data_IF_821089285223
#
_entry.id   IF_821089285223
#
_cell.length_a   1.000
_cell.length_b   1.000
_cell.length_c   1.000
_cell.angle_alpha   90.00
_cell.angle_beta   90.00
_cell.angle_gamma   90.00
#
_symmetry.space_group_name_H-M   'P 1'
#
loop_
_entity.id
_entity.type
_entity.pdbx_description
1 polymer ?
#
# COMPACT_ATOMS: atom_id res chain seq x y z
N UNK A 1 17.85 12.66 -30.80
CA UNK A 1 16.96 11.99 -30.84
C UNK A 1 15.94 12.68 -32.59
N UNK A 2 15.90 11.81 -33.30
CA UNK A 2 15.45 12.06 -34.66
C UNK A 2 14.31 12.57 -34.18
N UNK A 3 13.56 13.12 -35.13
CA UNK A 3 12.14 13.94 -34.58
C UNK A 3 10.71 12.81 -34.36
N UNK A 4 11.25 11.80 -35.57
CA UNK A 4 10.24 10.86 -36.02
C UNK A 4 10.08 9.57 -34.92
N UNK A 5 11.30 9.37 -33.94
CA UNK A 5 11.27 8.56 -33.06
C UNK A 5 10.86 8.83 -31.46
N UNK A 6 10.44 10.36 -31.58
CA UNK A 6 9.93 10.86 -30.53
C UNK A 6 7.91 10.93 -30.46
N UNK A 7 7.88 11.15 -32.06
CA UNK A 7 6.43 11.06 -32.59
C UNK A 7 6.17 9.65 -32.39
N UNK A 8 7.09 8.94 -32.66
CA UNK A 8 6.56 7.34 -33.27
C UNK A 8 6.22 7.32 -31.34
N UNK A 9 7.20 7.16 -30.53
CA UNK A 9 6.66 7.02 -29.17
C UNK A 9 5.26 7.38 -28.44
N UNK A 10 5.30 9.12 -28.55
CA UNK A 10 4.08 9.77 -28.37
C UNK A 10 3.37 9.10 -28.94
N UNK A 11 2.87 8.93 -29.95
CA UNK A 11 1.30 7.98 -31.09
C UNK A 11 1.38 6.97 -30.39
N UNK A 12 2.38 5.80 -30.52
CA UNK A 12 1.85 4.68 -30.13
C UNK A 12 1.71 4.39 -28.61
N UNK A 13 2.34 4.85 -27.54
CA UNK A 13 1.85 4.92 -26.15
C UNK A 13 0.14 5.37 -26.07
N UNK A 14 -0.18 6.48 -27.10
CA UNK A 14 -1.10 7.46 -26.39
C UNK A 14 -2.54 6.28 -27.71
N UNK A 15 -2.05 5.62 -28.69
CA UNK A 15 -3.01 4.72 -28.61
C UNK A 15 -4.06 5.13 -29.72
N UNK A 16 -4.29 6.31 -29.92
CA UNK A 16 -5.34 6.88 -30.55
C UNK A 16 -5.97 6.52 -31.91
N UNK A 17 -6.87 5.69 -32.06
CA UNK A 17 -7.24 5.30 -33.76
C UNK A 17 -8.93 5.55 -33.50
N UNK A 18 -9.13 6.28 -34.79
CA UNK A 18 -8.40 6.26 -35.91
C UNK A 18 -7.65 7.02 -36.18
N UNK A 19 -8.12 8.47 -35.17
CA UNK A 19 -7.03 9.74 -35.67
C UNK A 19 -6.46 10.24 -34.48
N UNK A 20 -4.78 10.00 -34.53
CA UNK A 20 -4.19 10.17 -33.69
C UNK A 20 -4.22 11.95 -33.03
N UNK A 21 -4.81 12.76 -33.58
CA UNK A 21 -5.18 14.07 -33.22
C UNK A 21 -6.26 14.40 -32.37
N UNK A 22 -7.52 13.32 -32.94
CA UNK A 22 -8.91 13.08 -31.96
C UNK A 22 -8.75 13.06 -30.85
N UNK A 23 -9.76 13.60 -29.87
CA UNK A 23 -9.99 13.47 -28.48
C UNK A 23 -10.63 12.04 -28.19
N UNK A 24 -11.22 11.03 -28.90
CA UNK A 24 -11.46 9.89 -28.69
C UNK A 24 -10.76 9.03 -29.43
N UNK A 25 -10.61 7.97 -29.03
CA UNK A 25 -9.96 6.52 -29.34
C UNK A 25 -11.18 5.23 -29.20
N UNK A 26 -11.21 4.78 -30.17
CA UNK A 26 -12.01 3.20 -30.88
C UNK A 26 -10.90 2.39 -29.55
N UNK A 27 -10.12 2.60 -29.56
CA UNK A 27 -8.76 1.36 -28.71
C UNK A 27 -9.33 2.06 -27.14
N UNK A 28 -9.07 0.53 -26.55
CA UNK A 28 -9.80 0.53 -24.71
C UNK A 28 -8.71 1.35 -23.90
N UNK A 29 -7.24 1.48 -24.10
CA UNK A 29 -6.16 2.19 -23.09
C UNK A 29 -5.41 2.21 -24.51
N UNK A 30 -4.08 3.13 -23.41
CA UNK A 30 -3.01 3.49 -23.95
C UNK A 30 -2.31 1.92 -23.92
N UNK A 31 -0.74 2.33 -25.05
CA UNK A 31 -0.08 0.59 -24.72
C UNK A 31 0.68 0.47 -23.61
N UNK A 32 1.23 -0.03 -23.15
CA UNK A 32 2.00 -0.60 -21.90
C UNK A 32 3.23 -0.36 -22.44
N UNK A 33 4.36 0.40 -21.85
CA UNK A 33 6.03 0.92 -22.58
C UNK A 33 6.41 -0.44 -22.99
N UNK A 34 6.35 -1.80 -22.88
CA UNK A 34 6.52 -2.54 -23.16
C UNK A 34 6.50 -3.05 -24.31
N UNK A 35 4.74 -2.97 -24.67
CA UNK A 35 4.56 -3.06 -26.25
C UNK A 35 5.28 -1.88 -27.16
N UNK A 36 5.01 -1.03 -26.73
CA UNK A 36 5.63 0.29 -27.32
C UNK A 36 7.20 0.09 -27.73
N UNK A 37 7.76 -0.54 -26.86
CA UNK A 37 9.22 -0.61 -26.84
C UNK A 37 9.32 -1.83 -27.89
N UNK A 38 8.71 -2.84 -28.23
CA UNK A 38 8.31 -4.09 -29.07
C UNK A 38 8.57 -3.47 -30.28
N UNK A 39 7.19 -2.51 -30.24
CA UNK A 39 6.84 -1.86 -31.82
C UNK A 39 8.23 -1.05 -32.08
N UNK A 40 8.69 -0.16 -31.57
CA UNK A 40 9.96 0.93 -31.75
C UNK A 40 10.71 0.13 -32.11
N UNK A 41 11.54 -0.97 -31.35
CA UNK A 41 12.27 -1.73 -32.49
C UNK A 41 11.93 -2.56 -33.59
N UNK A 42 10.91 -3.23 -33.75
CA UNK A 42 10.37 -3.55 -34.82
C UNK A 42 10.10 -2.47 -35.98
N UNK A 43 9.99 -1.06 -35.55
CA UNK A 43 9.93 -0.33 -36.89
C UNK A 43 11.33 0.35 -37.20
N UNK A 44 12.24 0.67 -35.70
CA UNK A 44 13.30 1.14 -36.22
C UNK A 44 14.49 0.27 -36.39
N UNK A 45 14.38 -1.12 -36.28
CA UNK A 45 15.54 -2.27 -36.06
C UNK A 45 16.26 -1.56 -34.79
N UNK A 46 15.93 -1.50 -33.69
CA UNK A 46 16.64 -1.29 -32.51
C UNK A 46 16.47 -2.02 -31.25
N UNK A 47 17.57 -1.91 -30.50
CA UNK A 47 17.01 -2.79 -29.12
C UNK A 47 16.47 -2.07 -27.94
N UNK A 48 15.25 -1.28 -27.91
CA UNK A 48 15.26 -0.50 -26.50
C UNK A 48 14.66 -0.83 -25.55
N UNK A 49 14.92 -0.75 -24.41
CA UNK A 49 14.05 -1.23 -22.95
C UNK A 49 12.87 -0.52 -22.89
N UNK A 50 11.90 -0.92 -22.23
CA UNK A 50 10.70 0.10 -21.55
C UNK A 50 11.01 1.02 -21.07
N UNK A 51 12.20 1.19 -20.22
CA UNK A 51 12.39 1.86 -18.96
C UNK A 51 12.90 3.34 -20.00
N UNK A 52 13.56 2.95 -21.29
CA UNK A 52 13.59 4.25 -22.34
C UNK A 52 12.96 4.65 -23.12
N UNK A 53 12.49 4.18 -23.09
CA UNK A 53 10.48 4.73 -24.08
C UNK A 53 10.11 5.59 -23.20
N UNK A 54 9.91 5.16 -21.78
CA UNK A 54 9.13 5.82 -20.78
C UNK A 54 10.06 7.26 -20.54
N UNK A 55 10.81 6.76 -20.40
CA UNK A 55 11.85 8.04 -20.03
C UNK A 55 11.47 9.09 -21.94
N UNK A 56 11.66 8.89 -22.70
CA UNK A 56 11.30 9.68 -23.58
C UNK A 56 9.98 10.09 -23.74
N UNK A 57 8.91 9.54 -23.77
CA UNK A 57 7.37 9.91 -23.63
C UNK A 57 7.46 11.33 -22.70
N UNK A 58 7.58 10.62 -21.61
CA UNK A 58 7.84 11.44 -20.00
C UNK A 58 8.31 13.11 -20.25
N UNK A 59 9.34 13.02 -21.04
CA UNK A 59 10.56 14.27 -21.28
C UNK A 59 10.03 14.83 -22.38
N UNK A 60 9.74 14.30 -23.00
CA UNK A 60 9.08 14.88 -24.83
C UNK A 60 7.62 15.50 -24.95
N UNK A 61 6.64 14.96 -24.25
CA UNK A 61 5.04 14.72 -24.22
C UNK A 61 5.05 16.48 -24.42
N UNK A 62 5.22 17.29 -23.28
CA UNK A 62 5.19 18.69 -23.09
C UNK A 62 5.36 19.30 -24.55
N UNK A 63 6.90 19.46 -24.99
CA UNK A 63 7.56 19.80 -25.87
C UNK A 63 6.92 19.56 -27.60
N UNK A 64 6.16 18.37 -27.43
CA UNK A 64 5.55 17.61 -28.43
C UNK A 64 4.07 18.24 -28.59
N UNK A 65 3.67 18.64 -27.68
CA UNK A 65 2.32 19.87 -27.54
C UNK A 65 2.28 20.60 -27.70
N UNK A 66 3.56 21.76 -27.47
CA UNK A 66 4.30 23.00 -27.79
C UNK A 66 4.04 23.25 -29.24
N UNK A 67 4.93 22.43 -30.05
CA UNK A 67 4.50 22.11 -31.24
C UNK A 67 3.81 22.04 -32.43
N UNK A 68 2.74 21.14 -31.57
CA UNK A 68 1.88 20.48 -32.46
C UNK A 68 0.41 21.00 -31.28
N UNK A 69 0.25 22.28 -31.87
CA UNK A 69 -1.35 22.76 -30.59
C UNK A 69 -3.01 21.32 -30.89
N UNK A 70 -2.86 21.30 -31.90
CA UNK A 70 -3.98 20.13 -32.27
C UNK A 70 -4.30 19.27 -31.83
N UNK A 71 -2.26 18.65 -30.83
CA UNK A 71 -2.16 17.62 -30.13
C UNK A 71 -2.99 17.09 -29.14
N UNK A 72 -4.03 16.19 -28.68
CA UNK A 72 -4.72 16.32 -27.38
C UNK A 72 -4.40 16.02 -25.87
N UNK A 73 -4.92 16.56 -25.23
CA UNK A 73 -4.06 17.01 -23.78
C UNK A 73 -4.76 15.78 -23.50
N UNK A 74 -6.33 15.70 -23.62
CA UNK A 74 -6.88 13.91 -23.03
C UNK A 74 -7.38 12.92 -24.09
N UNK A 75 -7.58 12.46 -23.61
CA UNK A 75 -8.03 11.39 -24.95
C UNK A 75 -8.67 10.27 -24.26
N UNK A 76 -9.94 10.15 -24.93
CA UNK A 76 -10.92 9.02 -24.04
C UNK A 76 -11.09 8.32 -24.77
N UNK A 77 -11.10 7.24 -24.07
CA UNK A 77 -10.50 5.44 -24.72
C UNK A 77 -12.46 5.20 -24.24
N UNK A 78 -12.50 4.03 -25.34
CA UNK A 78 -13.57 3.18 -25.63
C UNK A 78 -13.58 2.27 -24.33
N UNK A 79 -14.34 2.28 -23.21
CA UNK A 79 -14.85 1.07 -22.17
C UNK A 79 -14.57 -0.11 -22.74
N UNK A 80 -13.80 -0.80 -22.05
CA UNK A 80 -13.68 -2.45 -22.23
C UNK A 80 -14.88 -2.96 -21.70
N UNK A 81 -15.70 -3.33 -22.54
CA UNK A 81 -16.88 -4.54 -22.03
C UNK A 81 -16.82 -4.93 -20.72
N UNK A 82 -17.23 -5.16 -20.14
CA UNK A 82 -17.08 -5.90 -18.54
C UNK A 82 -17.37 -7.20 -18.94
N UNK A 83 -16.36 -8.63 -18.99
CA UNK A 83 -16.59 -9.43 -18.84
C UNK A 83 -17.62 -10.07 -18.01
N UNK A 84 -18.42 -11.20 -18.48
CA UNK A 84 -19.48 -11.82 -17.92
C UNK A 84 -18.66 -12.12 -16.02
N UNK A 85 -18.99 -11.81 -15.24
CA UNK A 85 -18.71 -12.54 -13.98
C UNK A 85 -18.67 -13.66 -13.86
N UNK A 86 -17.98 -14.53 -14.02
CA UNK A 86 -17.53 -16.19 -13.68
C UNK A 86 -18.54 -16.39 -12.15
N UNK A 87 -19.44 -17.05 -12.01
CA UNK A 87 -20.13 -17.54 -11.26
C UNK A 87 -18.96 -18.50 -10.47
N UNK A 88 -18.22 -17.84 -8.85
CA UNK A 88 -17.60 -18.94 -8.51
C UNK A 88 -17.90 -20.65 -8.41
N UNK A 89 -17.28 -21.53 -8.81
CA UNK A 89 -17.75 -23.02 -8.50
C UNK A 89 -17.57 -23.36 -6.99
N UNK A 90 -18.45 -23.75 -6.30
CA UNK A 90 -18.58 -24.29 -4.95
C UNK A 90 -17.74 -25.76 -5.09
N UNK A 91 -16.49 -25.55 -4.70
CA UNK A 91 -15.76 -26.78 -4.92
C UNK A 91 -15.35 -26.59 -2.44
N UNK A 92 -15.50 -27.83 -2.13
CA UNK A 92 -15.32 -28.06 -0.78
C UNK A 92 -14.10 -28.46 -0.05
N UNK A 93 -14.57 -27.56 1.53
CA UNK A 93 -13.84 -27.49 2.52
C UNK A 93 -13.18 -28.50 3.14
N UNK A 94 -12.15 -28.89 3.57
CA UNK A 94 -11.76 -30.34 3.73
C UNK A 94 -10.62 -29.49 5.10
N UNK A 95 -10.89 -29.56 6.25
CA UNK A 95 -10.34 -29.18 7.08
C UNK A 95 -9.13 -30.03 7.59
N UNK A 96 -8.44 -29.67 8.22
CA UNK A 96 -6.85 -30.12 9.19
C UNK A 96 -6.32 -28.84 10.03
N UNK A 97 -6.45 -29.39 11.15
CA UNK A 97 -5.69 -28.93 12.40
C UNK A 97 -4.80 -29.55 12.64
N UNK A 98 -3.39 -28.88 12.99
CA UNK A 98 -2.45 -29.84 13.93
C UNK A 98 -1.44 -28.73 14.29
N UNK A 99 -1.56 -28.66 15.85
CA UNK A 99 -0.97 -27.91 16.43
C UNK A 99 0.97 -28.26 16.64
N UNK A 100 1.79 -27.45 16.06
CA UNK A 100 3.40 -27.87 16.94
C UNK A 100 3.68 -27.02 17.69
N UNK A 101 4.67 -27.28 18.56
CA UNK A 101 4.77 -26.50 20.03
C UNK A 101 6.20 -25.41 19.55
N UNK A 102 6.23 -24.46 19.76
CA UNK A 102 7.24 -23.12 19.74
C UNK A 102 8.53 -23.74 20.69
N UNK A 103 9.61 -23.78 20.29
CA UNK A 103 10.82 -24.06 20.91
C UNK A 103 11.79 -22.97 20.50
N UNK A 104 11.84 -21.77 21.24
CA UNK A 104 12.99 -21.00 21.20
C UNK A 104 14.27 -21.48 21.62
N UNK A 105 14.59 -21.33 20.31
CA UNK A 105 16.54 -21.10 19.88
C UNK A 105 16.87 -19.67 20.32
N UNK A 106 17.89 -19.13 21.31
CA UNK A 106 18.35 -18.15 21.09
C UNK A 106 20.27 -18.97 19.90
N UNK A 107 20.23 -17.87 18.82
CA UNK A 107 20.88 -18.44 17.92
C UNK A 107 21.02 -17.21 16.79
N UNK A 108 22.09 -16.31 17.11
CA UNK A 108 22.86 -15.59 15.99
C UNK A 108 22.11 -15.33 14.30
N UNK A 109 22.02 -14.23 14.07
CA UNK A 109 21.16 -14.31 12.72
C UNK A 109 22.69 -14.07 11.68
N UNK A 110 22.67 -14.78 11.09
CA UNK A 110 23.53 -15.37 9.88
C UNK A 110 22.27 -14.56 8.78
N UNK A 111 22.90 -13.92 8.25
CA UNK A 111 21.91 -12.76 7.05
C UNK A 111 21.41 -13.57 6.42
N UNK A 112 20.54 -14.17 5.96
CA UNK A 112 19.93 -14.39 4.82
C UNK A 112 18.16 -13.79 4.64
N UNK A 113 18.33 -12.44 4.31
CA UNK A 113 17.74 -11.38 3.70
C UNK A 113 16.67 -12.05 3.01
N UNK A 114 15.49 -13.27 3.53
CA UNK A 114 14.37 -13.48 2.60
C UNK A 114 13.50 -11.99 2.50
N UNK A 115 13.70 -11.64 1.19
CA UNK A 115 13.11 -10.49 0.48
C UNK A 115 11.42 -10.74 0.42
N UNK A 116 10.68 -10.44 1.30
CA UNK A 116 9.13 -10.46 0.88
C UNK A 116 8.91 -9.86 0.13
N UNK A 117 9.34 -10.04 -0.65
CA UNK A 117 8.72 -9.89 -2.35
C UNK A 117 7.13 -9.72 -2.35
N UNK A 118 6.67 -8.60 -1.53
CA UNK A 118 5.10 -8.37 -1.46
C UNK A 118 4.73 -8.72 -2.90
N UNK A 119 3.24 -9.42 -2.67
CA UNK A 119 2.07 -9.14 -4.16
C UNK A 119 1.79 -7.69 -3.86
N UNK A 120 2.47 -6.87 -4.81
CA UNK A 120 2.46 -5.29 -5.28
C UNK A 120 1.08 -5.66 -6.06
N UNK A 121 -0.05 -5.67 -5.40
CA UNK A 121 -1.23 -5.40 -6.13
C UNK A 121 -1.18 -4.56 -7.45
N UNK A 122 -1.22 -4.84 -8.96
CA UNK A 122 -1.59 -4.42 -9.84
C UNK A 122 -2.68 -3.73 -9.84
N UNK A 123 -2.69 -2.24 -9.35
CA UNK A 123 -3.84 -1.76 -9.52
C UNK A 123 -3.56 -0.87 -11.04
N UNK A 124 -4.31 -1.10 -11.92
CA UNK A 124 -4.74 -0.18 -13.10
C UNK A 124 -4.25 1.09 -12.90
N UNK A 125 -3.66 1.62 -14.26
CA UNK A 125 -4.09 3.28 -14.20
C UNK A 125 -5.34 4.21 -13.76
N UNK A 126 -6.37 3.32 -14.42
CA UNK A 126 -7.87 3.91 -14.28
C UNK A 126 -8.08 3.48 -12.72
N UNK A 127 -7.69 2.35 -11.85
CA UNK A 127 -8.37 2.68 -10.53
C UNK A 127 -7.11 3.35 -9.77
N UNK A 128 -5.98 3.41 -9.85
CA UNK A 128 -4.85 4.13 -8.86
C UNK A 128 -5.45 5.76 -8.36
N UNK A 129 -7.01 6.40 -8.85
CA UNK A 129 -7.27 7.13 -8.07
C UNK A 129 -8.10 6.96 -6.81
N UNK A 130 -8.56 5.43 -6.81
CA UNK A 130 -9.58 4.98 -5.84
C UNK A 130 -8.36 4.38 -4.65
N UNK A 131 -7.00 4.57 -4.72
CA UNK A 131 -6.15 3.76 -3.64
C UNK A 131 -5.30 4.93 -3.11
N UNK A 132 -5.11 4.62 -2.00
CA UNK A 132 -4.04 5.44 -0.85
C UNK A 132 -2.76 3.98 -1.28
N UNK A 133 -1.49 4.65 -1.40
CA UNK A 133 -0.44 4.09 -1.50
C UNK A 133 0.15 4.17 0.16
N UNK A 134 0.64 3.27 0.64
CA UNK A 134 1.25 3.41 1.95
C UNK A 134 2.69 2.82 1.79
N UNK A 135 3.90 3.31 1.72
CA UNK A 135 5.11 2.92 1.19
C UNK A 135 5.71 2.97 3.01
N UNK A 136 6.73 1.71 2.86
CA UNK A 136 7.65 1.83 4.33
C UNK A 136 8.79 1.95 3.71
N UNK A 137 9.71 2.68 4.38
CA UNK A 137 10.54 3.22 4.04
C UNK A 137 11.84 2.76 5.39
N UNK A 138 13.07 2.44 4.71
CA UNK A 138 14.45 2.16 5.80
C UNK A 138 15.31 3.72 6.47
N UNK A 139 15.68 3.32 7.39
CA UNK A 139 15.99 4.63 7.89
C UNK A 139 17.37 5.74 6.99
N UNK A 140 17.54 4.65 5.96
CA UNK A 140 18.14 5.06 4.98
C UNK A 140 17.58 5.86 3.67
N UNK A 141 16.48 5.71 3.85
CA UNK A 141 15.57 6.10 2.67
C UNK A 141 15.18 5.14 1.66
N UNK A 142 15.36 4.35 1.80
CA UNK A 142 15.14 2.84 0.75
C UNK A 142 13.74 1.98 1.33
N UNK A 143 13.20 1.50 -0.32
CA UNK A 143 11.80 1.27 0.33
C UNK A 143 12.01 -0.65 0.84
N UNK A 144 11.30 -0.39 1.54
CA UNK A 144 11.16 -1.32 2.46
C UNK A 144 9.93 -2.29 1.61
N UNK A 145 8.75 -1.62 2.06
CA UNK A 145 7.71 -2.34 1.26
C UNK A 145 6.75 -1.50 0.95
N UNK A 146 5.93 -1.91 0.60
CA UNK A 146 4.42 -0.88 0.05
C UNK A 146 3.40 -1.68 0.08
N UNK A 147 1.90 -0.90 0.52
CA UNK A 147 0.95 -1.43 0.25
C UNK A 147 -0.29 -0.56 -0.14
N UNK A 148 -1.58 -1.01 -0.78
CA UNK A 148 -2.47 0.02 -1.09
C UNK A 148 -3.72 -0.22 -0.26
N UNK A 149 -4.37 0.97 -0.08
CA UNK A 149 -5.68 0.40 0.43
C UNK A 149 -7.05 1.37 -0.26
N UNK A 150 -8.32 1.04 -0.24
CA UNK A 150 -9.54 1.68 -1.30
C UNK A 150 -9.41 2.95 -0.17
N UNK A 151 -9.10 4.32 -0.88
CA UNK A 151 -9.45 5.73 -0.05
C UNK A 151 -10.47 5.99 0.38
N UNK A 152 -12.07 4.59 0.35
CA UNK A 152 -12.96 4.57 0.93
C UNK A 152 -12.84 4.14 2.40
N UNK A 153 -12.40 2.78 2.63
CA UNK A 153 -11.57 2.23 3.68
C UNK A 153 -10.56 3.31 4.70
N UNK A 154 -9.80 4.31 4.23
CA UNK A 154 -9.08 5.12 4.88
C UNK A 154 -10.07 6.14 5.16
N UNK A 155 -10.78 6.54 4.49
CA UNK A 155 -11.98 7.62 5.17
C UNK A 155 -12.70 6.96 5.70
N UNK A 156 -13.37 5.89 5.55
CA UNK A 156 -14.41 5.41 7.04
C UNK A 156 -13.38 5.68 7.90
N UNK A 157 -11.72 5.12 8.28
CA UNK A 157 -11.61 5.52 9.21
C UNK A 157 -10.91 6.68 10.26
N UNK A 158 -10.16 7.40 9.39
CA UNK A 158 -10.00 8.56 9.76
C UNK A 158 -10.55 9.99 8.98
N UNK A 159 -11.02 10.57 10.04
CA UNK A 159 -11.73 11.84 9.73
C UNK A 159 -10.92 12.65 8.91
N UNK A 160 -9.81 13.04 9.06
CA UNK A 160 -8.42 14.01 8.35
C UNK A 160 -8.93 13.10 7.05
N UNK A 161 -8.07 12.29 6.65
CA UNK A 161 -8.36 11.82 5.14
C UNK A 161 -10.03 11.82 4.48
N UNK A 162 -11.26 11.74 5.18
CA UNK A 162 -12.54 11.84 4.68
C UNK A 162 -12.34 13.28 4.32
N UNK A 163 -11.86 14.16 5.45
CA UNK A 163 -12.19 15.53 4.82
C UNK A 163 -10.58 16.20 3.41
N UNK A 164 -9.40 16.00 3.73
CA UNK A 164 -8.53 15.69 2.69
C UNK A 164 -8.62 15.52 1.54
N UNK A 165 -9.78 14.29 1.38
CA UNK A 165 -10.08 13.41 0.11
C UNK A 165 -11.05 14.15 -0.52
N UNK A 166 -12.28 15.07 0.29
CA UNK A 166 -12.87 16.20 -0.62
C UNK A 166 -12.31 17.20 -1.82
N UNK A 167 -10.92 17.11 -1.55
CA UNK A 167 -9.99 18.11 -2.44
C UNK A 167 -9.01 17.34 -3.16
N UNK A 168 -9.11 16.30 -3.00
CA UNK A 168 -7.83 15.64 -3.55
C UNK A 168 -8.02 14.01 -4.07
N UNK A 169 -7.44 13.46 -5.15
CA UNK A 169 -7.96 12.00 -5.59
C UNK A 169 -7.39 11.19 -5.36
N UNK A 170 -6.13 11.52 -4.54
CA UNK A 170 -5.28 10.58 -4.31
C UNK A 170 -4.34 10.38 -3.11
N UNK A 171 -3.57 9.82 -2.59
CA UNK A 171 -2.98 9.91 -1.20
C UNK A 171 -1.81 9.06 -1.30
N UNK A 172 -0.57 9.55 -1.17
CA UNK A 172 0.91 9.04 -1.20
C UNK A 172 0.97 9.13 0.66
N UNK A 173 1.41 8.06 1.14
CA UNK A 173 2.21 8.50 2.36
C UNK A 173 2.85 7.41 2.48
N UNK A 174 4.67 8.20 3.34
CA UNK A 174 5.86 7.41 3.23
C UNK A 174 5.95 7.30 4.83
N UNK A 175 6.30 6.27 5.28
CA UNK A 175 6.38 5.93 7.02
C UNK A 175 7.78 5.44 7.40
N UNK A 176 8.59 6.03 8.08
CA UNK A 176 9.91 5.31 8.56
C UNK A 176 9.52 5.02 9.56
N UNK A 177 11.30 3.66 9.35
CA UNK A 177 11.17 3.00 10.61
C UNK A 177 9.87 2.15 10.99
N UNK A 178 8.93 1.83 10.08
CA UNK A 178 7.57 1.35 10.74
C UNK A 178 8.16 -0.13 10.02
N UNK A 179 7.21 -1.68 10.94
CA UNK A 179 7.75 -2.75 10.30
C UNK A 179 6.29 -3.20 9.05
N UNK A 180 6.75 -4.05 7.72
CA UNK A 180 5.73 -3.88 7.12
C UNK A 180 4.73 -4.75 7.52
N UNK A 181 4.49 -5.33 8.62
CA UNK A 181 3.83 -6.16 9.26
C UNK A 181 2.67 -5.22 10.15
N UNK A 182 3.86 -4.23 10.81
CA UNK A 182 2.61 -3.36 11.45
C UNK A 182 1.83 -2.79 10.20
N UNK A 183 2.20 -2.08 9.50
CA UNK A 183 1.24 -1.96 8.30
C UNK A 183 -0.15 -2.79 7.94
N UNK A 184 0.51 -4.04 7.49
CA UNK A 184 -0.36 -4.80 7.02
C UNK A 184 -1.75 -5.23 8.15
N UNK A 185 -1.33 -5.07 9.42
CA UNK A 185 -2.37 -5.19 10.62
C UNK A 185 -3.14 -4.00 10.45
N UNK A 186 -2.69 -2.90 10.80
CA UNK A 186 -3.76 -1.39 10.36
C UNK A 186 -4.08 -1.45 9.16
N UNK A 187 -3.97 -2.14 8.04
CA UNK A 187 -4.64 -2.15 7.04
C UNK A 187 -5.91 -3.21 7.28
N UNK A 188 -5.33 -4.67 8.12
CA UNK A 188 -6.68 -5.63 8.26
C UNK A 188 -7.58 -4.88 9.63
N UNK A 189 -7.66 -4.01 9.84
CA UNK A 189 -8.00 -2.94 11.07
C UNK A 189 -9.07 -1.81 10.46
N UNK A 190 -9.21 -1.80 8.91
CA UNK A 190 -9.26 -0.49 8.54
C UNK A 190 -10.31 -0.98 7.05
N UNK A 191 -10.06 -1.85 6.64
CA UNK A 191 -10.36 -2.81 5.16
C UNK A 191 -10.38 -4.16 5.33
N UNK A 192 -11.43 -4.87 4.65
CA UNK A 192 -12.69 -3.77 3.79
C UNK A 192 -13.73 -3.37 4.92
N UNK A 193 -13.95 -3.61 5.74
CA UNK A 193 -14.53 -3.02 7.15
C UNK A 193 -13.79 -2.45 8.07
N UNK A 194 -14.56 -1.51 8.68
CA UNK A 194 -13.27 -0.67 10.29
C UNK A 194 -13.99 -2.07 11.45
N UNK A 195 -12.56 -2.87 11.85
CA UNK A 195 -12.44 -3.40 12.55
C UNK A 195 -13.09 -2.62 14.59
N UNK A 196 -13.54 -3.17 15.12
CA UNK A 196 -13.91 -3.05 16.29
C UNK A 196 -12.53 -3.38 17.46
N UNK A 197 -12.01 -4.08 17.11
CA UNK A 197 -10.92 -5.39 17.81
C UNK A 197 -9.68 -5.55 17.13
N UNK A 198 -8.65 -5.38 17.78
CA UNK A 198 -7.43 -6.05 17.43
C UNK A 198 -7.42 -7.23 16.53
N UNK A 199 -6.50 -7.28 15.30
CA UNK A 199 -6.90 -8.73 14.40
C UNK A 199 -6.34 -9.79 15.16
N UNK A 200 -6.45 -10.96 14.81
CA UNK A 200 -6.48 -12.09 15.84
C UNK A 200 -5.36 -12.98 15.29
N UNK A 201 -5.30 -13.12 13.57
CA UNK A 201 -4.42 -13.28 13.05
C UNK A 201 -3.55 -12.43 11.96
N UNK A 202 -2.17 -13.09 11.79
CA UNK A 202 -1.80 -12.21 10.19
C UNK A 202 -1.82 -13.43 8.96
N UNK A 203 -2.44 -12.92 7.73
CA UNK A 203 -1.83 -13.51 6.69
C UNK A 203 -1.39 -13.42 6.02
N UNK A 204 -0.14 -14.09 5.24
CA UNK A 204 0.94 -13.60 4.21
C UNK A 204 0.79 -14.55 3.31
N UNK A 205 0.73 -14.52 2.14
CA UNK A 205 0.80 -14.40 0.55
C UNK A 205 2.19 -14.73 0.18
N UNK A 206 2.91 -16.01 0.20
CA UNK A 206 3.74 -16.13 0.10
C UNK A 206 3.77 -16.51 -1.64
N UNK A 207 4.82 -15.79 -2.49
CA UNK A 207 4.47 -16.06 -4.14
C UNK A 207 4.24 -17.42 -4.76
N UNK A 208 4.87 -18.72 -3.89
CA UNK A 208 4.92 -19.75 -4.54
C UNK A 208 4.34 -20.77 -3.47
N UNK A 209 3.62 -20.82 -1.90
CA UNK A 209 3.37 -21.56 -1.30
C UNK A 209 1.88 -21.27 -0.73
N UNK A 210 1.14 -22.05 0.48
CA UNK A 210 -0.10 -21.99 0.59
C UNK A 210 -0.10 -20.88 1.54
N UNK A 211 -1.13 -20.09 1.93
CA UNK A 211 -1.40 -18.71 2.35
C UNK A 211 -0.81 -19.25 3.76
N UNK A 212 -0.28 -18.81 4.32
CA UNK A 212 -0.12 -18.82 5.81
C UNK A 212 -0.27 -18.14 6.86
N UNK A 213 -1.00 -18.76 7.78
CA UNK A 213 -2.23 -17.84 8.83
C UNK A 213 -1.49 -18.33 9.81
N UNK A 214 -1.31 -17.19 11.09
CA UNK A 214 -0.45 -17.36 11.95
C UNK A 214 -1.19 -16.47 13.35
N UNK A 215 -1.17 -16.94 14.21
CA UNK A 215 -2.39 -15.95 15.50
C UNK A 215 -1.56 -14.63 15.48
N UNK A 216 -1.64 -13.58 16.28
CA UNK A 216 -1.04 -12.61 16.85
C UNK A 216 -0.62 -12.80 17.88
N UNK A 217 0.23 -13.30 18.57
CA UNK A 217 0.63 -12.60 20.10
C UNK A 217 1.09 -11.14 20.27
N UNK A 218 -0.01 -10.49 20.96
CA UNK A 218 0.00 -9.02 21.19
C UNK A 218 0.85 -8.93 22.34
N UNK A 219 1.79 -8.54 21.85
CA UNK A 219 3.01 -7.84 23.14
C UNK A 219 2.86 -6.15 22.62
N UNK A 220 3.63 -5.49 24.33
CA UNK A 220 3.06 -4.17 23.88
C UNK A 220 3.77 -3.77 23.08
N UNK A 221 5.56 -3.80 22.69
CA UNK A 221 6.42 -3.55 21.55
C UNK A 221 5.01 -3.49 20.48
N UNK A 222 4.47 -4.59 19.88
CA UNK A 222 3.68 -4.35 18.54
C UNK A 222 2.33 -3.43 18.26
N UNK A 223 1.76 -3.45 19.82
CA UNK A 223 0.75 -2.30 20.17
C UNK A 223 0.98 -1.09 19.94
N UNK A 224 2.21 -0.57 20.17
CA UNK A 224 2.67 0.87 20.78
C UNK A 224 3.06 0.81 18.77
N UNK A 225 3.34 -0.02 18.31
CA UNK A 225 4.48 0.21 16.30
C UNK A 225 3.17 0.74 15.82
N UNK A 226 1.58 0.19 16.20
CA UNK A 226 0.29 -0.18 15.45
C UNK A 226 -0.04 1.69 15.90
N UNK A 227 0.34 1.41 17.04
CA UNK A 227 -0.39 3.28 17.90
C UNK A 227 0.28 3.93 16.62
N UNK A 228 1.31 4.11 17.10
CA UNK A 228 2.14 5.13 16.15
C UNK A 228 1.88 5.66 14.70
N UNK A 229 1.32 4.09 14.30
CA UNK A 229 1.26 4.21 12.81
C UNK A 229 -0.07 4.71 12.70
N UNK A 230 -0.96 4.58 13.44
CA UNK A 230 -2.21 5.37 13.69
C UNK A 230 -2.15 6.79 14.13
N UNK A 231 -1.30 6.95 14.95
CA UNK A 231 -1.18 8.72 15.16
C UNK A 231 -1.17 9.26 13.90
N UNK A 232 0.57 8.54 13.19
CA UNK A 232 0.99 9.07 11.92
C UNK A 232 -0.07 9.36 11.07
N UNK A 233 -0.96 8.29 10.86
CA UNK A 233 -2.09 8.46 9.99
C UNK A 233 -3.48 9.22 10.71
N UNK A 234 -3.23 10.22 11.89
CA UNK A 234 -4.38 10.71 12.32
C UNK A 234 -5.39 9.59 12.53
N UNK A 235 -5.57 8.52 12.63
CA UNK A 235 -6.73 7.32 12.74
C UNK A 235 -7.24 7.41 13.50
N UNK A 236 -7.74 7.98 14.40
CA UNK A 236 -8.98 8.22 15.79
C UNK A 236 -9.23 6.70 15.86
N UNK A 237 -9.80 6.05 15.30
CA UNK A 237 -10.79 4.84 15.58
C UNK A 237 -9.54 3.62 15.64
N UNK A 238 -8.48 4.02 14.76
CA UNK A 238 -7.17 2.91 15.47
C UNK A 238 -6.81 2.73 16.86
N UNK A 239 -6.23 4.40 16.53
CA UNK A 239 -5.81 4.65 18.46
C UNK A 239 -6.64 4.00 19.51
N UNK A 240 -8.31 4.68 19.27
CA UNK A 240 -9.01 4.50 20.27
C UNK A 240 -9.14 2.89 20.51
N UNK A 241 -9.18 2.11 19.54
CA UNK A 241 -8.97 -0.01 19.58
C UNK A 241 -8.19 -0.13 20.39
N UNK A 242 -6.70 0.19 20.36
CA UNK A 242 -5.57 -0.05 20.64
C UNK A 242 -5.78 0.41 22.25
N UNK A 243 -6.21 1.96 22.63
CA UNK A 243 -6.31 2.29 24.07
C UNK A 243 -7.18 1.23 24.40
N UNK A 244 -8.19 0.85 24.39
CA UNK A 244 -9.16 -0.35 24.58
C UNK A 244 -8.34 -1.44 24.84
N UNK A 245 -7.48 -1.69 23.75
CA UNK A 245 -7.01 -3.17 24.18
C UNK A 245 -6.12 -2.93 25.58
N UNK A 246 -5.45 -2.03 25.63
CA UNK A 246 -4.36 -1.82 27.26
C UNK A 246 -5.47 -1.99 28.09
N UNK A 247 -6.51 -1.04 28.33
CA UNK A 247 -7.52 -0.51 29.40
C UNK A 247 -7.57 -2.14 29.73
N UNK A 248 -8.19 -3.00 28.68
CA UNK A 248 -8.86 -4.51 29.05
C UNK A 248 -7.22 -5.06 29.33
N UNK A 249 -6.19 -5.06 28.90
CA UNK A 249 -5.31 -5.66 29.10
C UNK A 249 -5.34 -5.61 31.05
N UNK A 250 -5.06 -4.41 31.52
CA UNK A 250 -4.86 -3.49 33.10
C UNK A 250 -5.73 -4.27 33.53
N UNK A 251 -7.30 -4.43 32.82
CA UNK A 251 -7.96 -4.90 33.51
C UNK A 251 -8.17 -6.11 34.04
N UNK A 252 -7.45 -7.24 32.98
CA UNK A 252 -8.05 -8.79 33.17
C UNK A 252 -6.69 -9.31 33.62
N UNK A 253 -5.47 -8.80 33.17
CA UNK A 253 -3.89 -9.44 33.58
C UNK A 253 -3.27 -8.64 34.55
N UNK A 254 -2.94 -9.82 35.53
CA UNK A 254 -2.28 -8.97 37.00
C UNK A 254 -1.10 -8.33 36.45
N UNK A 255 -0.48 -8.38 35.91
CA UNK A 255 1.03 -8.34 35.16
C UNK A 255 1.06 -8.38 33.92
N UNK A 256 1.14 -7.02 33.47
CA UNK A 256 1.20 -6.54 31.99
C UNK A 256 2.75 -6.17 31.67
N UNK A 257 3.35 -7.02 30.74
CA UNK A 257 5.17 -6.56 30.72
C UNK A 257 5.14 -5.31 29.49
N UNK A 258 5.22 -4.07 30.96
CA UNK A 258 5.74 -3.12 30.08
C UNK A 258 7.13 -2.66 30.08
N UNK A 259 7.56 -3.12 28.20
CA UNK A 259 9.12 -2.76 28.21
C UNK A 259 9.51 -1.14 27.77
N UNK A 260 10.53 -0.65 28.55
CA UNK A 260 10.76 0.89 28.56
C UNK A 260 11.12 0.96 27.14
N UNK A 261 11.68 0.27 26.48
CA UNK A 261 12.05 0.92 24.79
C UNK A 261 11.04 0.98 24.43
N UNK A 262 9.87 0.81 24.82
CA UNK A 262 8.40 0.31 24.05
C UNK A 262 7.91 1.86 24.59
N UNK A 263 7.59 2.11 25.42
CA UNK A 263 7.17 3.29 26.28
C UNK A 263 8.26 4.19 25.48
N UNK A 264 9.73 4.63 25.40
CA UNK A 264 10.05 5.34 24.99
C UNK A 264 10.08 5.55 23.74
N UNK A 265 9.63 4.62 22.94
CA UNK A 265 9.09 4.23 21.55
C UNK A 265 7.57 4.92 21.05
N UNK A 266 7.09 4.77 22.24
CA UNK A 266 5.60 5.39 21.88
C UNK A 266 5.85 7.13 22.25
N UNK A 267 6.66 8.03 22.93
CA UNK A 267 6.77 8.80 23.19
C UNK A 267 7.42 9.55 21.84
N UNK A 268 8.61 9.28 22.31
CA UNK A 268 9.11 9.49 20.64
C UNK A 268 8.47 9.78 19.38
N UNK A 269 7.19 8.53 19.04
CA UNK A 269 6.31 8.36 18.05
C UNK A 269 5.28 9.03 18.07
N UNK A 270 4.73 9.88 18.96
CA UNK A 270 3.39 10.87 18.95
C UNK A 270 4.03 12.32 19.54
N UNK A 271 2.56 12.70 19.37
CA UNK A 271 2.89 14.20 20.47
C UNK A 271 2.47 14.26 21.50
N UNK A 272 2.84 15.21 22.73
CA UNK A 272 2.61 15.58 24.18
C UNK A 272 1.62 15.47 24.37
N UNK A 273 0.52 15.69 23.48
CA UNK A 273 -0.77 15.93 23.91
C UNK A 273 -1.33 14.78 23.40
N UNK A 274 -0.89 13.64 23.17
CA UNK A 274 -1.57 12.73 22.46
C UNK A 274 -1.96 11.25 23.88
N UNK A 275 -2.88 11.17 23.63
CA UNK A 275 -3.74 10.78 24.76
C UNK A 275 -3.09 8.99 25.25
N UNK A 276 -2.69 8.15 24.43
CA UNK A 276 -1.80 7.31 24.92
C UNK A 276 -0.62 7.58 25.70
N UNK A 277 0.18 8.67 25.89
CA UNK A 277 0.94 9.02 26.75
C UNK A 277 0.08 9.66 27.80
N UNK A 278 -0.75 9.91 27.80
CA UNK A 278 -1.39 10.44 29.41
C UNK A 278 -2.21 9.32 30.09
N UNK A 279 -2.51 7.89 29.14
CA UNK A 279 -3.08 6.83 29.43
C UNK A 279 -1.73 6.04 30.43
N UNK A 280 -0.69 5.82 29.60
CA UNK A 280 0.34 5.20 30.25
C UNK A 280 1.11 6.10 31.46
N UNK A 281 0.95 7.46 31.42
CA UNK A 281 1.56 8.46 32.75
C UNK A 281 0.46 7.81 34.02
N UNK A 282 -0.71 7.94 33.81
CA UNK A 282 -1.61 7.81 34.60
C UNK A 282 -1.46 5.89 34.88
N UNK A 283 -1.56 5.52 34.32
CA UNK A 283 -1.24 3.61 34.47
C UNK A 283 -0.31 3.49 35.57
N UNK A 284 1.07 4.02 35.20
CA UNK A 284 1.92 4.07 35.41
C UNK A 284 2.19 4.88 37.10
N UNK A 285 2.02 5.73 37.35
CA UNK A 285 1.69 6.41 38.63
C UNK A 285 0.32 5.78 39.34
N UNK A 286 -0.63 5.71 38.58
CA UNK A 286 -1.62 5.08 39.84
C UNK A 286 -1.40 3.38 40.33
N UNK A 287 0.06 3.02 39.90
CA UNK A 287 -0.15 1.67 40.52
C UNK A 287 0.85 1.67 41.65
N UNK A 288 1.87 3.08 42.25
CA UNK A 288 2.27 3.31 43.48
C UNK A 288 2.10 3.46 44.53
#
# INVERSE_FOLDING_TARGET
LASDEIEFVIHARDNNLPDPFGTHSTTTRRLTYGEVAKLYNEKFGRNVGPAAVEKRYRTCISKYREKNPNYPANIVYTPKEAKPKRIPRKDSAVAFNQDVPEKELDGNPTKTQTRNDGHDIEISDEERPYWAHLTVETEDGMMNGSCAIPLRDLSASSQVYADYLKEFISVELSFMATKQQTLARYITMISPEVQRALPTCDFQLLRHKQPKVSKIQWSMRKTVDLYILAAQLQDCHVRNTIIDHWCRSLENEKEVEILLESIERLFMGTEESDPARNFWIDALHGQG
#
